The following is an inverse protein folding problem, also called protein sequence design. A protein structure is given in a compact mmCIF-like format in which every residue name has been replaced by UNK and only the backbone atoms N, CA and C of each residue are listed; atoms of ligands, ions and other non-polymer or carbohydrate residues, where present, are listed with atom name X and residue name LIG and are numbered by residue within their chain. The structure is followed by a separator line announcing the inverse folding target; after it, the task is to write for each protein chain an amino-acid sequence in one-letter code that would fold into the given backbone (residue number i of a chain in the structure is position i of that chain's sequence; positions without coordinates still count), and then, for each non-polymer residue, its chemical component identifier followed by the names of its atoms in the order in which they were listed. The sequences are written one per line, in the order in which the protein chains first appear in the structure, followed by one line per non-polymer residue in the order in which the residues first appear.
data_IF_189930942746
#
_entry.id   IF_189930942746
#
_cell.length_a   1.000
_cell.length_b   1.000
_cell.length_c   1.000
_cell.angle_alpha   90.00
_cell.angle_beta   90.00
_cell.angle_gamma   90.00
#
_symmetry.space_group_name_H-M   'P 1'
#
loop_
_entity.id
_entity.type
_entity.pdbx_description
1 polymer ?
#
# COMPACT_ATOMS: atom_id res chain seq x y z
N UNK A 1 22.19 35.74 22.13
CA UNK A 1 21.21 36.60 22.71
C UNK A 1 19.71 36.63 22.09
N UNK A 2 18.77 36.40 23.54
CA UNK A 2 17.27 36.05 23.03
C UNK A 2 16.09 34.80 23.34
N UNK A 3 16.65 34.64 24.40
CA UNK A 3 15.20 33.46 24.74
C UNK A 3 13.78 34.10 25.28
N UNK A 4 12.87 33.77 25.00
CA UNK A 4 11.56 34.35 25.93
C UNK A 4 10.75 33.20 25.90
N UNK A 5 10.15 33.27 27.23
CA UNK A 5 9.29 31.83 28.09
C UNK A 5 7.90 32.40 27.37
N UNK A 6 7.47 31.13 27.90
CA UNK A 6 5.86 30.95 28.03
C UNK A 6 5.83 30.19 28.81
N UNK A 7 5.85 30.31 30.19
CA UNK A 7 4.44 29.98 31.64
C UNK A 7 3.47 28.73 31.08
N UNK A 8 3.61 28.31 31.73
CA UNK A 8 2.49 27.26 32.57
C UNK A 8 1.97 27.41 33.98
N UNK A 9 0.37 27.19 34.34
CA UNK A 9 -0.20 27.06 35.41
C UNK A 9 -0.22 25.76 36.43
N UNK A 10 -0.16 26.10 37.50
CA UNK A 10 -0.30 25.19 38.66
C UNK A 10 -1.16 24.51 39.46
N UNK A 11 -1.29 23.46 39.47
CA UNK A 11 -2.65 22.92 40.72
C UNK A 11 -2.19 22.65 41.88
N UNK A 12 -2.50 22.91 42.89
CA UNK A 12 -2.70 22.13 44.05
C UNK A 12 -3.34 21.20 44.68
N UNK A 13 -2.96 20.37 45.99
CA UNK A 13 -3.29 19.43 46.23
C UNK A 13 -4.64 19.35 47.01
N UNK A 14 -5.14 18.21 48.10
CA UNK A 14 -5.98 18.13 48.73
C UNK A 14 -5.18 16.97 49.31
N UNK A 15 -5.33 16.88 51.13
CA UNK A 15 -5.29 15.62 51.96
C UNK A 15 -6.82 15.52 52.89
N UNK A 16 -6.86 14.30 53.44
CA UNK A 16 -7.32 13.81 54.37
C UNK A 16 -8.49 13.52 54.41
N UNK A 17 -9.04 12.66 54.66
CA UNK A 17 -9.82 12.22 56.11
C UNK A 17 -10.09 10.77 56.43
N UNK A 18 -10.18 10.21 57.74
CA UNK A 18 -10.21 8.64 58.20
C UNK A 18 -11.73 8.78 58.58
N UNK A 19 -12.25 7.75 58.70
CA UNK A 19 -13.28 7.30 59.46
C UNK A 19 -13.40 5.92 59.98
N UNK A 20 -13.41 5.51 60.99
CA UNK A 20 -13.56 3.82 61.30
C UNK A 20 -14.92 4.16 62.18
N UNK A 21 -15.37 2.46 62.14
CA UNK A 21 -15.67 2.16 63.51
C UNK A 21 -16.59 0.50 62.67
N UNK A 22 -16.40 -0.60 63.48
CA UNK A 22 -17.18 -2.03 63.67
C UNK A 22 -17.97 -1.93 64.18
N UNK A 23 -18.32 -3.16 65.01
CA UNK A 23 -19.11 -4.68 64.74
C UNK A 23 -20.21 -5.08 64.86
N UNK A 24 -20.62 -5.58 63.84
CA UNK A 24 -21.83 -6.91 64.44
C UNK A 24 -22.18 -8.36 63.59
N UNK A 25 -21.72 -9.31 64.16
CA UNK A 25 -22.51 -10.43 64.18
C UNK A 25 -22.43 -11.33 62.73
N UNK A 26 -21.39 -12.72 63.63
CA UNK A 26 -21.65 -14.15 62.32
C UNK A 26 -23.32 -15.06 63.08
N UNK A 27 -23.69 -15.58 62.28
CA UNK A 27 -23.40 -16.82 62.62
C UNK A 27 -23.34 -17.47 61.04
N UNK A 28 -22.32 -18.75 61.35
CA UNK A 28 -22.06 -20.14 60.41
C UNK A 28 -22.80 -20.60 59.71
N UNK A 29 -22.08 -20.92 58.41
CA UNK A 29 -22.01 -22.12 57.90
C UNK A 29 -22.97 -22.49 56.59
N UNK A 30 -22.93 -23.15 55.43
CA UNK A 30 -24.06 -23.83 54.53
C UNK A 30 -22.75 -24.19 53.26
N UNK A 31 -21.97 -25.36 53.21
CA UNK A 31 -21.62 -25.96 52.00
C UNK A 31 -21.69 -25.40 50.07
N UNK A 32 -20.42 -25.69 49.58
CA UNK A 32 -20.16 -25.16 48.56
C UNK A 32 -21.24 -25.63 47.06
N UNK A 33 -22.25 -24.71 46.46
CA UNK A 33 -22.10 -25.32 45.12
C UNK A 33 -21.92 -24.50 44.39
N UNK A 34 -21.68 -24.61 43.19
CA UNK A 34 -21.96 -23.95 41.77
C UNK A 34 -20.67 -22.65 42.01
N UNK A 35 -19.39 -23.03 41.25
CA UNK A 35 -18.53 -22.59 40.21
C UNK A 35 -19.00 -22.21 38.82
N UNK A 36 -20.04 -20.81 38.86
CA UNK A 36 -20.14 -20.34 37.75
C UNK A 36 -18.63 -20.43 36.93
N UNK A 37 -18.77 -20.99 35.94
CA UNK A 37 -18.14 -21.17 35.02
C UNK A 37 -17.77 -19.86 34.25
N UNK A 38 -17.03 -18.85 34.77
CA UNK A 38 -16.96 -17.55 34.16
C UNK A 38 -16.31 -17.74 32.50
N UNK A 39 -17.10 -17.97 31.39
CA UNK A 39 -16.79 -17.89 30.38
C UNK A 39 -15.94 -16.97 30.01
N UNK A 40 -14.32 -17.45 29.90
CA UNK A 40 -12.91 -17.21 30.03
C UNK A 40 -13.25 -16.60 28.34
N UNK A 41 -12.77 -15.71 28.30
CA UNK A 41 -12.63 -14.60 27.30
C UNK A 41 -11.50 -15.18 26.68
N UNK A 42 -11.61 -16.35 25.69
CA UNK A 42 -10.28 -16.91 25.13
C UNK A 42 -9.37 -15.75 23.90
N UNK A 43 -8.02 -16.23 24.41
CA UNK A 43 -7.39 -15.00 23.84
C UNK A 43 -7.66 -14.93 22.63
N UNK A 44 -8.51 -14.61 21.35
CA UNK A 44 -8.28 -14.33 20.19
C UNK A 44 -7.13 -14.85 19.98
N UNK A 45 -6.13 -15.84 19.20
CA UNK A 45 -4.90 -16.09 18.60
C UNK A 45 -5.24 -14.87 17.66
N UNK A 46 -4.15 -13.54 17.83
CA UNK A 46 -4.06 -13.22 16.95
C UNK A 46 -3.48 -12.97 15.73
N UNK A 47 -2.70 -14.64 15.20
CA UNK A 47 -2.50 -14.98 14.24
C UNK A 47 -3.42 -15.79 13.42
N UNK A 48 -4.89 -16.07 14.11
CA UNK A 48 -5.84 -16.85 13.39
C UNK A 48 -6.50 -16.08 12.46
N UNK A 49 -7.01 -16.85 11.51
CA UNK A 49 -7.33 -16.07 10.09
C UNK A 49 -8.79 -15.20 10.71
N UNK A 50 -8.98 -14.08 10.22
CA UNK A 50 -9.94 -13.33 10.10
C UNK A 50 -10.45 -12.93 8.92
N UNK A 51 -11.50 -12.60 8.69
CA UNK A 51 -12.34 -12.56 7.60
C UNK A 51 -13.02 -10.99 8.10
N UNK A 52 -12.67 -10.09 7.12
CA UNK A 52 -12.99 -8.38 6.99
C UNK A 52 -13.90 -8.35 5.95
N UNK A 53 -15.49 -7.77 5.98
CA UNK A 53 -16.16 -7.19 4.43
C UNK A 53 -16.01 -5.92 4.69
N UNK A 54 -15.53 -5.62 3.66
CA UNK A 54 -15.63 -4.42 2.89
C UNK A 54 -16.61 -4.11 1.80
N UNK A 55 -17.31 -2.86 2.00
CA UNK A 55 -18.28 -2.46 1.14
C UNK A 55 -17.48 -1.62 -0.04
N UNK A 56 -18.67 -1.28 -1.13
CA UNK A 56 -17.74 -1.01 -2.27
C UNK A 56 -17.40 0.76 -2.07
N UNK A 57 -16.31 0.77 -2.36
CA UNK A 57 -15.45 2.28 -2.63
C UNK A 57 -15.00 2.33 -0.74
N UNK A 58 -14.61 1.19 -0.10
CA UNK A 58 -13.53 0.69 0.69
C UNK A 58 -12.46 0.06 0.53
N UNK A 59 -11.31 0.72 1.52
CA UNK A 59 -9.75 0.36 1.14
C UNK A 59 -9.94 -0.16 2.78
N UNK A 60 -9.17 -1.88 3.02
CA UNK A 60 -8.29 -2.01 4.31
C UNK A 60 -7.11 -1.86 4.25
N UNK A 61 -6.86 -0.42 5.57
CA UNK A 61 -5.50 -0.69 5.51
C UNK A 61 -4.68 -1.46 6.59
N UNK A 62 -3.81 -2.02 6.27
CA UNK A 62 -2.89 -2.82 7.31
C UNK A 62 -1.95 -2.52 7.51
N UNK A 63 -1.59 -2.74 8.93
CA UNK A 63 0.35 -2.57 9.30
C UNK A 63 0.71 -3.71 10.14
N UNK A 64 1.05 -4.09 9.18
CA UNK A 64 1.80 -5.63 10.09
C UNK A 64 2.72 -5.01 11.15
N UNK A 65 3.15 -6.45 11.83
CA UNK A 65 4.13 -6.62 12.90
C UNK A 65 5.38 -6.46 12.50
N UNK A 66 6.43 -5.68 12.79
CA UNK A 66 7.54 -5.72 12.50
C UNK A 66 8.34 -6.92 11.94
N UNK A 67 8.04 -8.19 13.12
CA UNK A 67 9.03 -9.14 13.13
C UNK A 67 8.30 -9.86 12.77
N UNK A 68 7.03 -10.31 11.88
CA UNK A 68 6.40 -11.29 12.07
C UNK A 68 5.58 -11.09 10.31
N UNK A 69 5.13 -12.16 10.15
CA UNK A 69 4.90 -12.02 8.68
C UNK A 69 3.42 -12.21 8.52
N UNK A 70 2.27 -11.74 7.81
CA UNK A 70 0.87 -11.77 7.68
C UNK A 70 0.82 -12.27 6.02
N UNK A 71 -0.30 -12.72 6.07
CA UNK A 71 -0.94 -12.92 4.14
C UNK A 71 -2.40 -12.44 4.68
N UNK A 72 -2.74 -12.08 2.91
CA UNK A 72 -4.25 -11.75 2.62
C UNK A 72 -4.64 -12.85 1.81
N UNK A 73 -5.83 -12.79 1.77
CA UNK A 73 -6.78 -13.49 0.30
C UNK A 73 -7.90 -13.13 0.33
N UNK A 74 -8.28 -12.70 -1.27
CA UNK A 74 -9.31 -12.21 -1.50
C UNK A 74 -10.55 -13.47 -1.43
N UNK A 75 -11.38 -13.62 -0.29
CA UNK A 75 -12.17 -14.91 -0.31
C UNK A 75 -12.87 -14.86 -1.57
N UNK A 76 -13.07 -15.96 -2.13
CA UNK A 76 -14.03 -15.88 -3.18
C UNK A 76 -15.21 -16.63 -2.93
N UNK A 77 -16.40 -15.50 -3.52
CA UNK A 77 -17.92 -15.72 -3.64
C UNK A 77 -18.14 -17.18 -4.15
N UNK A 78 -18.87 -18.10 -3.74
CA UNK A 78 -19.33 -19.03 -4.15
C UNK A 78 -20.64 -18.81 -5.40
N UNK A 79 -20.78 -17.58 -5.06
CA UNK A 79 -22.29 -17.39 -5.99
C UNK A 79 -21.50 -16.91 -7.95
N UNK A 80 -20.43 -16.49 -7.49
CA UNK A 80 -19.76 -15.63 -8.61
C UNK A 80 -19.36 -16.98 -9.71
N UNK A 81 -19.01 -18.01 -9.44
CA UNK A 81 -18.71 -19.02 -10.22
C UNK A 81 -19.21 -19.87 -11.62
N UNK A 82 -20.78 -19.04 -11.43
CA UNK A 82 -21.16 -19.34 -13.13
C UNK A 82 -20.81 -18.35 -13.81
N UNK A 83 -20.40 -18.76 -15.31
CA UNK A 83 -19.94 -18.32 -16.29
C UNK A 83 -20.93 -17.14 -17.10
N UNK A 84 -21.04 -15.96 -16.52
CA UNK A 84 -22.25 -15.15 -17.44
C UNK A 84 -22.78 -14.40 -16.24
N UNK A 85 -22.21 -14.25 -14.71
CA UNK A 85 -22.75 -13.53 -13.53
C UNK A 85 -21.42 -12.63 -13.50
N UNK A 86 -21.93 -11.01 -13.32
CA UNK A 86 -20.87 -9.82 -13.27
C UNK A 86 -20.01 -10.68 -12.10
N UNK A 87 -18.74 -10.43 -11.89
CA UNK A 87 -17.55 -10.47 -11.17
C UNK A 87 -17.93 -9.73 -9.66
N UNK A 88 -18.56 -10.36 -8.49
CA UNK A 88 -19.39 -9.38 -7.65
C UNK A 88 -18.59 -9.41 -6.40
N UNK A 89 -17.15 -9.52 -6.27
CA UNK A 89 -16.26 -9.46 -5.66
C UNK A 89 -14.55 -9.12 -6.32
N UNK A 90 -14.36 -8.27 -6.47
CA UNK A 90 -13.22 -7.45 -6.96
C UNK A 90 -12.17 -7.02 -5.43
N UNK A 91 -11.20 -6.93 -5.53
CA UNK A 91 -10.15 -6.21 -4.43
C UNK A 91 -8.64 -6.35 -4.95
N UNK A 92 -7.87 -5.34 -4.69
CA UNK A 92 -6.91 -4.42 -5.45
C UNK A 92 -6.09 -3.85 -4.03
N UNK A 93 -4.74 -4.15 -4.65
CA UNK A 93 -3.23 -3.66 -4.12
C UNK A 93 -2.88 -2.58 -5.26
N UNK A 94 -3.18 -1.34 -4.09
CA UNK A 94 -1.96 -0.56 -5.48
C UNK A 94 -2.43 -0.91 -6.60
N UNK A 95 -3.56 -0.80 -7.56
CA UNK A 95 -4.04 -1.22 -8.51
C UNK A 95 -3.87 -2.42 -9.13
N UNK A 96 -2.82 -3.39 -7.94
CA UNK A 96 -2.69 -4.36 -8.98
C UNK A 96 -3.64 -5.66 -8.48
N UNK A 97 -4.47 -6.67 -9.64
CA UNK A 97 -5.93 -6.90 -9.33
C UNK A 97 -5.72 -8.18 -8.09
N UNK A 98 -6.38 -8.68 -7.41
CA UNK A 98 -6.34 -10.14 -6.06
C UNK A 98 -7.14 -11.15 -7.20
N UNK A 99 -6.48 -12.46 -7.31
CA UNK A 99 -7.27 -13.09 -7.27
C UNK A 99 -7.94 -14.23 -6.13
N UNK A 100 -9.09 -14.98 -6.87
CA UNK A 100 -9.36 -15.33 -5.12
C UNK A 100 -8.86 -16.09 -4.67
N UNK A 101 -9.13 -16.80 -3.79
CA UNK A 101 -8.53 -17.93 -3.33
C UNK A 101 -7.06 -17.58 -3.11
N UNK A 102 -6.02 -16.84 -3.65
CA UNK A 102 -4.78 -16.81 -3.42
C UNK A 102 -4.15 -16.35 -2.50
N UNK A 103 -2.79 -16.56 -1.46
CA UNK A 103 -2.60 -16.12 -0.73
C UNK A 103 -1.38 -15.01 -1.00
N UNK A 104 -1.34 -13.86 -0.43
CA UNK A 104 -0.29 -12.75 -1.01
C UNK A 104 0.34 -12.31 -0.07
N UNK A 105 1.58 -12.35 0.58
CA UNK A 105 2.28 -12.35 1.26
C UNK A 105 2.29 -10.70 1.86
N UNK A 106 1.88 -10.39 3.06
CA UNK A 106 2.68 -9.00 3.63
C UNK A 106 3.81 -9.23 4.46
N UNK A 107 5.30 -8.67 4.50
CA UNK A 107 6.29 -8.90 5.19
C UNK A 107 6.32 -8.17 6.47
N UNK A 108 6.94 -8.05 7.47
CA UNK A 108 7.40 -7.25 8.57
C UNK A 108 7.21 -6.09 8.24
N UNK A 109 6.56 -5.23 8.92
CA UNK A 109 6.48 -3.77 9.13
C UNK A 109 5.90 -3.49 7.66
N UNK A 110 5.06 -3.94 6.56
CA UNK A 110 4.49 -3.66 5.84
C UNK A 110 3.39 -2.62 5.65
N UNK A 111 3.10 -1.84 5.55
CA UNK A 111 1.90 -0.95 5.58
C UNK A 111 1.34 -0.64 4.39
N UNK A 112 -0.07 -1.42 3.92
CA UNK A 112 -0.57 -1.74 2.55
C UNK A 112 -2.15 -1.89 2.86
N UNK A 113 -3.10 -0.94 1.80
CA UNK A 113 -3.93 -0.84 0.90
C UNK A 113 -4.76 -1.61 0.35
N UNK A 114 -5.93 -2.71 0.90
CA UNK A 114 -6.41 -3.13 -0.20
C UNK A 114 -8.05 -2.24 -0.63
N UNK A 115 -8.17 -2.37 -1.66
CA UNK A 115 -9.06 -1.56 -2.17
C UNK A 115 -10.21 -2.25 -3.02
N UNK A 116 -11.36 -1.99 -2.73
CA UNK A 116 -12.38 -2.61 -3.68
C UNK A 116 -13.07 -1.57 -4.13
N UNK A 117 -13.76 -1.61 -5.59
CA UNK A 117 -14.72 -1.11 -6.36
C UNK A 117 -15.73 -1.49 -6.16
N UNK A 118 -16.75 -2.90 -5.82
CA UNK A 118 -17.99 -3.88 -5.54
C UNK A 118 -18.17 -4.00 -4.62
N UNK A 119 -16.96 -4.18 -3.09
CA UNK A 119 -17.14 -5.06 -2.11
C UNK A 119 -16.56 -5.98 -2.26
N UNK A 120 -16.12 -6.80 -1.17
CA UNK A 120 -15.74 -7.49 -1.00
C UNK A 120 -15.28 -8.22 0.24
N UNK A 121 -14.65 -10.22 0.39
CA UNK A 121 -14.27 -10.31 1.74
C UNK A 121 -12.87 -10.30 1.57
N UNK A 122 -11.95 -9.96 2.24
CA UNK A 122 -11.20 -10.12 2.66
C UNK A 122 -10.37 -11.32 3.88
N UNK A 123 -10.12 -12.02 3.72
CA UNK A 123 -8.77 -12.78 4.68
C UNK A 123 -7.88 -12.29 5.09
N UNK A 124 -7.45 -12.30 6.29
CA UNK A 124 -6.21 -11.44 6.90
C UNK A 124 -5.41 -12.50 7.71
N UNK A 125 -4.70 -12.73 7.56
CA UNK A 125 -4.41 -14.16 8.91
C UNK A 125 -2.83 -13.86 9.07
N UNK A 126 -2.30 -14.12 10.43
CA UNK A 126 -1.12 -13.38 10.89
C UNK A 126 -1.06 -12.20 11.63
N UNK A 127 -0.31 -12.17 12.55
CA UNK A 127 -0.27 -10.96 12.85
C UNK A 127 -0.01 -9.10 12.52
N UNK A 128 -0.71 -8.23 12.69
CA UNK A 128 -0.69 -7.10 12.45
C UNK A 128 -0.83 -6.20 13.76
N UNK A 129 -0.27 -5.11 13.94
CA UNK A 129 -0.46 -4.00 14.81
C UNK A 129 -1.85 -2.78 14.14
N UNK A 130 -2.27 -2.84 12.82
CA UNK A 130 -3.21 -2.06 12.74
C UNK A 130 -4.20 -2.57 11.80
N UNK A 131 -5.49 -2.86 11.72
CA UNK A 131 -6.15 -2.85 10.76
C UNK A 131 -7.96 -1.70 11.20
N UNK A 132 -7.96 -1.62 10.34
CA UNK A 132 -8.98 -0.40 9.83
C UNK A 132 -9.54 -0.33 8.31
N UNK A 133 -11.03 -0.41 8.02
CA UNK A 133 -11.59 -0.44 6.80
C UNK A 133 -11.91 1.31 7.07
N UNK A 134 -11.88 1.70 5.51
CA UNK A 134 -12.07 3.48 5.33
C UNK A 134 -12.36 3.70 4.18
N UNK A 135 -13.66 4.49 3.83
CA UNK A 135 -13.87 4.92 2.64
C UNK A 135 -13.21 5.46 1.74
N UNK A 136 -12.44 5.21 0.77
CA UNK A 136 -11.32 5.96 -0.46
C UNK A 136 -12.30 6.69 -1.52
N UNK A 137 -12.72 7.74 -1.23
CA UNK A 137 -12.70 8.84 -2.41
C UNK A 137 -11.91 8.82 -3.87
N UNK A 138 -10.18 8.78 -3.34
CA UNK A 138 -9.62 9.60 -4.12
C UNK A 138 -9.10 8.53 -5.32
N UNK A 139 -9.80 7.24 -5.10
CA UNK A 139 -8.99 6.43 -5.67
C UNK A 139 -10.21 6.95 -7.58
N UNK A 140 -11.53 7.30 -7.01
CA UNK A 140 -11.94 7.73 -8.30
C UNK A 140 -10.87 9.09 -9.14
N UNK A 141 -10.50 9.23 -8.56
CA UNK A 141 -9.14 10.42 -9.52
C UNK A 141 -8.00 9.96 -9.86
N UNK A 142 -7.57 8.81 -9.29
CA UNK A 142 -6.94 8.11 -9.88
C UNK A 142 -7.11 7.35 -11.10
N UNK A 143 -8.55 6.50 -10.73
CA UNK A 143 -9.05 6.29 -12.12
C UNK A 143 -9.26 6.83 -13.38
N UNK A 144 -9.81 8.41 -13.01
CA UNK A 144 -9.66 8.90 -14.38
C UNK A 144 -8.91 9.80 -14.94
N UNK A 145 -7.18 9.72 -13.48
CA UNK A 145 -6.33 10.41 -14.66
C UNK A 145 -5.48 8.85 -15.45
N UNK A 146 -5.67 8.01 -15.15
CA UNK A 146 -5.39 6.78 -15.57
C UNK A 146 -6.52 6.57 -17.01
N UNK A 147 -7.32 6.90 -16.94
CA UNK A 147 -8.08 7.09 -18.42
C UNK A 147 -8.11 8.33 -19.16
N UNK A 148 -7.83 8.90 -18.86
CA UNK A 148 -7.16 10.49 -19.73
C UNK A 148 -5.73 10.20 -20.08
N UNK A 149 -4.91 9.41 -19.32
CA UNK A 149 -3.32 9.14 -19.93
C UNK A 149 -3.81 7.73 -20.97
N UNK A 150 -4.35 6.96 -21.18
CA UNK A 150 -4.81 6.00 -22.23
C UNK A 150 -5.54 6.44 -23.59
N UNK A 151 -6.36 7.53 -23.02
CA UNK A 151 -6.92 8.48 -24.06
C UNK A 151 -6.16 9.02 -24.69
N UNK A 152 -4.92 10.01 -23.85
CA UNK A 152 -4.14 10.64 -24.70
C UNK A 152 -2.65 9.45 -25.45
N UNK A 153 -2.62 8.03 -25.21
CA UNK A 153 -1.75 7.07 -25.46
C UNK A 153 -2.28 7.09 -27.05
N UNK A 154 -3.85 6.79 -26.86
CA UNK A 154 -4.36 6.16 -28.13
C UNK A 154 -4.36 7.21 -29.46
N UNK A 155 -4.42 8.61 -28.57
CA UNK A 155 -4.26 9.57 -29.71
C UNK A 155 -2.76 9.87 -30.31
N UNK A 156 -1.99 9.54 -29.86
CA UNK A 156 -0.59 9.69 -29.81
C UNK A 156 -0.05 8.38 -30.99
N UNK A 157 -0.69 7.36 -30.54
CA UNK A 157 -0.68 6.02 -31.66
C UNK A 157 -1.47 6.38 -32.86
N UNK A 158 -2.63 6.99 -33.01
CA UNK A 158 -2.94 7.37 -33.75
C UNK A 158 -2.18 8.23 -34.88
N UNK A 159 -1.94 9.33 -34.34
CA UNK A 159 -0.81 10.38 -35.03
C UNK A 159 0.11 10.06 -35.09
N UNK A 160 0.80 8.77 -34.42
CA UNK A 160 2.65 8.69 -34.87
C UNK A 160 3.14 9.76 -33.48
N UNK A 161 2.98 9.84 -32.47
CA UNK A 161 3.26 10.79 -31.49
C UNK A 161 4.15 9.84 -30.82
N UNK A 162 4.90 10.86 -30.03
CA UNK A 162 5.40 9.83 -28.57
C UNK A 162 4.50 9.51 -27.72
N UNK A 163 4.51 8.39 -26.70
CA UNK A 163 3.87 8.27 -26.05
C UNK A 163 3.70 9.06 -24.42
N UNK A 164 2.74 9.27 -23.99
CA UNK A 164 2.74 10.27 -22.87
C UNK A 164 3.61 9.98 -21.48
N UNK A 165 3.73 11.57 -21.27
CA UNK A 165 5.21 11.35 -20.08
C UNK A 165 4.02 12.13 -19.25
N UNK A 166 4.39 11.87 -17.67
CA UNK A 166 3.81 12.12 -16.51
C UNK A 166 4.53 12.30 -15.51
N UNK A 167 4.93 13.17 -14.99
CA UNK A 167 5.55 14.02 -13.75
C UNK A 167 4.33 13.86 -12.55
N UNK A 168 4.72 13.09 -11.31
CA UNK A 168 3.84 12.54 -10.39
C UNK A 168 5.04 14.17 -9.08
N UNK A 169 4.36 15.20 -8.40
CA UNK A 169 4.74 16.20 -8.09
C UNK A 169 4.02 16.05 -6.75
N UNK A 170 4.66 16.88 -5.61
CA UNK A 170 4.04 16.33 -4.61
C UNK A 170 4.99 16.83 -3.41
N UNK A 171 4.52 17.20 -1.54
CA UNK A 171 5.25 17.50 -0.73
C UNK A 171 5.61 15.91 -0.28
N UNK A 172 6.16 15.45 1.08
CA UNK A 172 6.81 14.48 1.32
C UNK A 172 5.66 13.90 1.87
N UNK A 173 5.67 12.66 1.74
CA UNK A 173 4.68 11.95 2.34
C UNK A 173 3.25 12.06 1.87
N UNK A 174 3.02 12.56 0.31
CA UNK A 174 1.54 13.12 -0.04
C UNK A 174 1.00 11.84 -0.98
N UNK A 175 1.72 10.88 -0.75
CA UNK A 175 1.03 9.25 -1.30
C UNK A 175 1.46 8.88 -2.90
N UNK A 176 3.07 9.98 -3.69
CA UNK A 176 2.74 10.05 -4.72
C UNK A 176 3.66 8.48 -5.29
N UNK A 177 4.33 7.99 -4.54
CA UNK A 177 4.55 6.24 -4.78
C UNK A 177 3.63 5.88 -4.97
N UNK A 178 2.56 5.73 -4.08
CA UNK A 178 1.52 5.05 -4.17
C UNK A 178 0.19 5.33 -5.27
N UNK A 179 0.42 6.54 -6.01
CA UNK A 179 -0.31 7.05 -7.17
C UNK A 179 0.72 6.84 -8.27
N UNK A 180 1.73 6.83 -8.35
CA UNK A 180 2.47 6.20 -9.22
C UNK A 180 2.38 4.61 -9.60
N UNK A 181 2.18 4.17 -8.71
CA UNK A 181 1.94 1.92 -8.78
C UNK A 181 0.61 2.28 -9.06
N UNK A 182 -0.66 2.71 -8.51
CA UNK A 182 -1.67 2.51 -9.30
C UNK A 182 -1.86 2.86 -10.91
N UNK A 183 -1.16 3.87 -11.39
CA UNK A 183 -1.28 4.08 -12.36
C UNK A 183 -0.44 3.35 -13.52
N UNK A 184 0.60 2.77 -12.95
CA UNK A 184 1.47 1.28 -13.18
C UNK A 184 0.87 0.40 -13.59
N UNK A 185 0.12 -0.22 -12.39
CA UNK A 185 -1.30 -1.24 -12.51
C UNK A 185 -2.00 -0.96 -13.45
N UNK A 186 -2.64 0.34 -13.64
CA UNK A 186 -3.64 0.33 -14.45
C UNK A 186 -3.31 0.37 -15.94
N UNK A 187 -2.13 0.76 -16.33
CA UNK A 187 -1.88 0.41 -17.36
C UNK A 187 -0.97 -0.90 -17.79
N UNK A 188 -1.20 -1.74 -16.77
CA UNK A 188 -0.71 -3.54 -17.18
C UNK A 188 -1.74 -3.82 -17.31
N UNK A 189 -3.14 -3.59 -16.60
CA UNK A 189 -4.12 -4.18 -17.08
C UNK A 189 -4.87 -3.83 -18.13
N UNK A 190 -4.16 -2.78 -19.04
CA UNK A 190 -4.55 -2.41 -20.15
C UNK A 190 -3.22 -2.98 -21.42
N UNK A 191 -2.94 -4.00 -21.03
CA UNK A 191 -2.13 -4.46 -21.82
C UNK A 191 -0.37 -3.44 -22.39
N UNK A 192 -0.11 -2.57 -21.67
CA UNK A 192 1.07 -1.51 -21.97
C UNK A 192 1.72 -1.72 -20.50
N UNK A 193 2.97 -1.76 -21.11
CA UNK A 193 4.20 -1.36 -20.17
C UNK A 193 4.76 -0.32 -19.74
N UNK A 194 4.30 0.17 -19.08
CA UNK A 194 4.78 1.43 -18.60
C UNK A 194 6.78 1.61 -17.82
N UNK A 195 7.21 2.15 -18.66
CA UNK A 195 7.95 2.60 -17.55
C UNK A 195 8.34 3.81 -16.79
N UNK A 196 8.37 3.01 -15.15
CA UNK A 196 8.17 3.86 -14.22
C UNK A 196 9.61 4.44 -14.01
N UNK A 197 9.90 5.98 -13.96
CA UNK A 197 10.97 6.53 -13.47
C UNK A 197 11.43 7.13 -12.11
N UNK A 198 12.13 6.45 -11.05
CA UNK A 198 12.28 6.88 -9.76
C UNK A 198 13.52 8.08 -9.56
N UNK A 199 13.12 9.09 -9.42
CA UNK A 199 13.91 10.47 -9.35
C UNK A 199 14.11 10.67 -7.59
N UNK A 200 13.60 10.09 -6.58
CA UNK A 200 13.62 10.66 -5.19
C UNK A 200 15.15 9.25 -5.20
N UNK A 201 16.15 9.71 -4.28
CA UNK A 201 16.96 9.23 -4.01
C UNK A 201 17.06 9.08 -2.48
N UNK A 202 16.30 9.03 -1.58
CA UNK A 202 16.30 9.17 -0.52
C UNK A 202 15.52 7.51 -0.13
N UNK A 203 14.41 6.95 -0.43
CA UNK A 203 13.59 5.51 -0.61
C UNK A 203 12.15 5.77 -1.08
N UNK A 204 12.13 4.85 -2.36
CA UNK A 204 10.63 4.84 -2.57
C UNK A 204 10.33 3.63 -2.09
N UNK A 205 9.12 3.76 -1.20
CA UNK A 205 8.26 2.42 -0.16
C UNK A 205 7.48 1.51 -0.85
N UNK A 206 7.66 1.50 -2.28
CA UNK A 206 6.98 0.62 -3.15
C UNK A 206 7.46 -0.87 -3.44
N UNK A 207 7.56 -2.06 -3.21
CA UNK A 207 8.09 -2.99 -2.69
C UNK A 207 8.46 -3.37 -4.39
N UNK A 208 7.66 -3.03 -5.33
CA UNK A 208 8.19 -3.88 -7.05
C UNK A 208 8.64 -2.94 -7.39
N UNK A 209 8.72 -1.38 -7.14
CA UNK A 209 9.26 -0.13 -8.04
C UNK A 209 10.35 0.15 -7.27
N UNK A 210 11.00 -0.44 -6.22
CA UNK A 210 11.70 -0.77 -5.40
C UNK A 210 12.94 0.00 -5.75
N UNK A 211 13.40 1.26 -6.05
CA UNK A 211 15.09 1.74 -6.34
C UNK A 211 15.99 1.33 -5.20
N UNK A 212 17.00 1.57 -5.41
CA UNK A 212 18.16 1.13 -4.16
C UNK A 212 18.71 2.54 -3.89
N UNK A 213 18.77 2.88 -2.65
CA UNK A 213 18.68 4.07 -1.61
C UNK A 213 20.25 4.74 -2.52
N UNK A 214 20.44 6.29 -2.42
CA UNK A 214 21.03 6.84 -3.31
C UNK A 214 21.32 6.54 -4.78
N UNK A 215 20.27 6.01 -5.50
CA UNK A 215 19.91 5.77 -7.02
C UNK A 215 18.73 6.59 -7.52
N UNK A 216 19.17 6.91 -8.69
CA UNK A 216 18.22 7.22 -9.76
C UNK A 216 17.91 6.21 -10.55
N UNK A 217 16.26 5.84 -10.68
CA UNK A 217 15.81 4.28 -11.02
C UNK A 217 14.71 4.40 -12.66
N UNK A 218 15.18 3.78 -13.95
CA UNK A 218 14.35 3.80 -14.27
C UNK A 218 13.68 2.30 -14.85
N UNK A 219 12.81 1.80 -14.26
CA UNK A 219 12.36 0.14 -14.68
C UNK A 219 10.60 -0.29 -15.34
N UNK A 220 10.82 -0.81 -16.04
CA UNK A 220 9.91 -1.39 -17.03
C UNK A 220 8.88 -2.32 -16.48
N UNK A 221 8.25 -1.78 -16.22
CA UNK A 221 7.09 -2.39 -15.76
C UNK A 221 6.35 -3.53 -16.68
N UNK A 222 6.73 -4.69 -16.24
CA UNK A 222 6.09 -5.89 -17.22
C UNK A 222 5.07 -6.88 -16.51
N UNK A 223 5.05 -7.08 -15.38
CA UNK A 223 4.35 -7.89 -14.56
C UNK A 223 3.69 -7.43 -14.04
N UNK A 224 2.67 -8.05 -12.93
CA UNK A 224 2.04 -7.53 -11.43
C UNK A 224 2.77 -7.36 -10.16
N UNK A 225 2.42 -6.86 -9.09
CA UNK A 225 3.20 -6.84 -7.84
C UNK A 225 3.70 -7.80 -7.40
N UNK A 226 4.72 -8.13 -7.23
CA UNK A 226 5.74 -9.21 -6.82
C UNK A 226 6.86 -9.56 -6.94
N UNK A 227 7.15 -9.52 -8.99
CA UNK A 227 7.65 -9.79 -9.35
C UNK A 227 9.42 -9.24 -9.40
N UNK A 228 10.40 -9.22 -9.06
CA UNK A 228 11.25 -8.68 -9.42
C UNK A 228 11.79 -7.99 -11.06
N UNK A 229 12.00 -6.94 -11.13
CA UNK A 229 12.15 -6.09 -12.74
C UNK A 229 13.34 -6.33 -13.40
N UNK A 230 13.62 -7.25 -14.09
CA UNK A 230 14.47 -7.86 -14.69
C UNK A 230 15.52 -6.68 -15.29
N UNK A 231 14.54 -5.88 -15.78
CA UNK A 231 15.07 -4.83 -17.07
C UNK A 231 15.21 -3.41 -16.27
N UNK A 232 15.69 -3.15 -14.72
CA UNK A 232 15.54 -2.05 -14.00
C UNK A 232 17.03 -1.38 -14.71
N UNK A 233 16.73 -0.04 -15.01
CA UNK A 233 18.36 1.06 -15.16
C UNK A 233 18.22 1.83 -13.80
N UNK A 234 19.45 1.43 -13.39
CA UNK A 234 19.92 2.31 -11.76
C UNK A 234 21.24 3.04 -11.94
N UNK A 235 20.88 4.27 -11.68
CA UNK A 235 22.75 5.44 -11.24
C UNK A 235 22.40 5.24 -10.39
N UNK A 236 23.54 5.22 -9.66
CA UNK A 236 24.41 5.77 -8.38
C UNK A 236 24.95 7.12 -8.22
N UNK A 237 23.89 7.61 -6.87
CA UNK A 237 24.32 9.16 -6.91
C UNK A 237 25.06 9.64 -5.87
N UNK A 238 25.03 8.75 -4.84
CA UNK A 238 25.54 7.78 -3.69
C UNK A 238 25.29 9.19 -2.63
N UNK A 239 24.61 9.79 -2.38
CA UNK A 239 23.94 11.24 -1.97
C UNK A 239 22.70 10.33 -1.36
N UNK A 240 21.78 10.63 0.02
CA UNK A 240 20.26 10.65 -0.05
C UNK A 240 19.78 12.01 -0.25
N UNK A 241 20.25 12.79 -0.30
CA UNK A 241 19.71 14.05 -0.44
C UNK A 241 20.31 14.62 -1.80
N UNK A 242 19.19 15.44 -2.84
CA UNK A 242 19.49 15.90 -4.01
C UNK A 242 20.04 17.05 -3.56
N UNK A 243 20.02 17.59 -2.62
CA UNK A 243 20.92 19.08 -2.16
C UNK A 243 22.40 18.86 -2.11
N UNK A 244 22.91 17.25 -1.62
CA UNK A 244 24.38 17.71 -1.74
C UNK A 244 25.24 17.81 -2.60
N UNK A 245 24.29 17.24 -3.80
CA UNK A 245 25.28 17.41 -4.78
C UNK A 245 24.45 17.50 -6.06
N UNK A 246 23.85 18.69 -6.50
CA UNK A 246 22.74 19.00 -6.92
C UNK A 246 23.32 19.40 -8.37
N UNK A 247 24.53 19.74 -8.47
CA UNK A 247 25.56 19.53 -9.93
C UNK A 247 25.45 18.39 -10.33
N UNK A 248 25.88 17.11 -9.85
CA UNK A 248 25.95 15.33 -9.91
C UNK A 248 24.34 15.10 -10.10
N UNK A 249 23.68 15.46 -9.21
CA UNK A 249 21.86 14.88 -9.43
C UNK A 249 21.78 15.23 -11.26
N UNK A 250 21.69 16.35 -11.57
CA UNK A 250 21.34 17.08 -13.04
C UNK A 250 22.17 16.18 -13.81
N UNK A 251 22.98 15.41 -13.60
CA UNK A 251 24.25 15.06 -14.27
C UNK A 251 23.38 13.59 -14.32
N UNK A 252 23.43 13.28 -13.82
CA UNK A 252 23.11 11.22 -13.55
C UNK A 252 21.35 11.43 -14.14
N UNK A 253 20.44 12.46 -13.72
CA UNK A 253 19.08 12.62 -14.15
C UNK A 253 19.49 12.65 -15.61
N UNK A 254 20.28 13.28 -16.28
CA UNK A 254 20.39 13.96 -17.42
C UNK A 254 20.69 12.48 -18.34
N UNK A 255 22.03 11.76 -17.74
CA UNK A 255 22.28 11.00 -18.26
C UNK A 255 20.83 9.81 -18.75
N UNK A 256 20.29 9.85 -17.61
CA UNK A 256 19.07 8.41 -17.37
C UNK A 256 18.08 8.68 -18.35
N UNK A 257 17.55 10.12 -18.38
CA UNK A 257 16.70 10.44 -19.25
C UNK A 257 17.13 10.12 -21.23
N UNK A 258 18.56 10.48 -21.57
CA UNK A 258 19.05 9.67 -22.53
C UNK A 258 19.04 8.67 -22.82
N UNK A 259 19.59 7.67 -22.00
CA UNK A 259 18.80 6.34 -21.86
C UNK A 259 17.78 4.98 -21.67
N UNK A 260 16.90 6.58 -21.62
CA UNK A 260 15.33 6.12 -20.76
C UNK A 260 14.89 6.05 -23.04
N UNK A 261 14.96 7.44 -23.42
CA UNK A 261 14.86 7.57 -24.72
C UNK A 261 15.14 7.32 -25.77
N UNK A 262 16.40 6.33 -25.44
CA UNK A 262 17.11 5.81 -26.16
C UNK A 262 16.60 4.40 -26.32
N UNK A 263 15.65 3.70 -25.34
CA UNK A 263 15.03 2.60 -25.02
C UNK A 263 13.96 2.83 -25.81
N UNK A 264 13.20 3.78 -25.62
CA UNK A 264 11.92 3.97 -25.95
C UNK A 264 11.58 3.82 -28.03
N UNK A 265 12.77 4.88 -28.00
CA UNK A 265 12.89 4.84 -29.72
C UNK A 265 13.29 2.98 -30.23
N UNK A 266 13.79 2.15 -29.48
CA UNK A 266 13.99 0.66 -30.12
C UNK A 266 12.99 0.28 -29.36
N UNK A 267 11.91 0.22 -28.79
CA UNK A 267 10.96 -0.58 -28.01
C UNK A 267 9.73 -1.07 -29.39
N UNK A 268 9.52 0.14 -29.66
CA UNK A 268 8.77 0.05 -30.81
C UNK A 268 8.60 -1.11 -31.34
N UNK A 269 9.90 -1.54 -32.24
CA UNK A 269 10.77 -2.78 -33.03
C UNK A 269 10.54 -4.34 -32.40
N UNK A 270 10.65 -4.28 -31.23
CA UNK A 270 10.64 -5.46 -30.65
C UNK A 270 9.29 -6.42 -30.55
N UNK A 271 8.45 -5.53 -30.36
CA UNK A 271 7.01 -6.23 -30.11
C UNK A 271 5.89 -6.89 -31.26
N UNK A 272 6.45 -6.15 -32.55
CA UNK A 272 5.99 -6.86 -33.73
C UNK A 272 6.49 -8.62 -33.75
N UNK A 273 7.73 -8.69 -33.15
CA UNK A 273 8.49 -9.75 -33.21
C UNK A 273 7.74 -10.86 -32.26
N UNK A 274 7.53 -10.56 -31.40
CA UNK A 274 7.16 -11.53 -30.03
C UNK A 274 5.79 -12.29 -29.76
N UNK A 275 5.02 -11.35 -30.98
CA UNK A 275 3.44 -12.03 -31.36
C UNK A 275 3.64 -12.99 -32.18
N UNK A 276 4.57 -13.23 -33.05
CA UNK A 276 4.84 -13.85 -34.44
C UNK A 276 5.76 -15.40 -33.81
N UNK A 277 5.98 -15.86 -32.45
CA UNK A 277 6.41 -17.05 -32.31
C UNK A 277 5.71 -17.52 -31.32
#
# INVERSE_FOLDING_TARGET
HGCREVSAPRRPALAGMVAALAPAGLPQALTPAAAAACSALVPLDPSAPRIKELGPGCELRIIVDDDKHARVRLVADPKATKPGHPVSTSAEIFGAELVPGQDYPLLGGTRTAIYTWHGCKIQVSGPTVQEYDAPNVVMRDYISCAAVLEQRRQRADDLGLPAPRALVCGSAFSGKSSLCQVLCNYALRREHTPIFVDLDTRYSSVRQLQGLPACVTATPVEHAADEEPQRRMAYFYGHIDWSDNPRLYERVVSHLSRVVLAKLAHGGSAEGARVAS
#
